data_IF_766880130820
#
_entry.id   IF_766880130820
#
_cell.length_a   1.000
_cell.length_b   1.000
_cell.length_c   1.000
_cell.angle_alpha   90.00
_cell.angle_beta   90.00
_cell.angle_gamma   90.00
#
_symmetry.space_group_name_H-M   'P 1'
#
loop_
_entity.id
_entity.type
_entity.pdbx_description
1 polymer ?
#
# COMPACT_ATOMS: atom_id res chain seq x y z
N UNK A 1 31.50 47.35 20.22
CA UNK A 1 30.60 46.70 19.07
C UNK A 1 31.09 45.95 18.61
N UNK A 2 33.28 45.74 17.82
CA UNK A 2 33.82 45.64 17.50
C UNK A 2 34.32 43.90 17.68
N UNK A 3 34.44 44.12 18.99
CA UNK A 3 34.95 42.57 19.83
C UNK A 3 33.58 41.55 19.58
N UNK A 4 32.20 42.16 20.47
CA UNK A 4 30.90 41.93 20.25
C UNK A 4 30.55 40.68 19.20
N UNK A 5 30.74 41.72 17.90
CA UNK A 5 30.82 41.38 16.24
C UNK A 5 31.72 40.19 15.58
N UNK A 6 32.96 40.50 16.29
CA UNK A 6 33.80 39.00 16.29
C UNK A 6 33.71 37.66 16.96
N UNK A 7 32.94 37.94 18.45
CA UNK A 7 32.81 36.37 18.75
C UNK A 7 31.56 35.96 18.55
N UNK A 8 30.68 37.00 17.92
CA UNK A 8 29.37 36.20 17.15
C UNK A 8 29.71 36.00 15.94
N UNK A 9 30.75 36.35 15.23
CA UNK A 9 31.03 35.48 14.01
C UNK A 9 31.87 34.48 14.42
N UNK A 10 32.55 34.35 15.55
CA UNK A 10 33.36 33.29 15.82
C UNK A 10 32.41 31.78 16.53
N UNK A 11 31.33 32.11 17.11
CA UNK A 11 30.29 31.32 17.31
C UNK A 11 29.69 31.01 16.04
N UNK A 12 28.86 31.68 15.30
CA UNK A 12 28.52 31.26 14.01
C UNK A 12 29.36 30.06 13.21
N UNK A 13 30.92 30.84 12.95
CA UNK A 13 31.59 29.62 12.55
C UNK A 13 31.67 28.31 12.77
N UNK A 14 31.79 28.48 14.32
CA UNK A 14 31.84 27.34 15.37
C UNK A 14 30.35 26.21 14.95
N UNK A 15 29.37 26.98 15.15
CA UNK A 15 27.96 26.07 14.93
C UNK A 15 27.61 25.64 13.85
N UNK A 16 28.75 26.32 12.45
CA UNK A 16 28.37 25.51 11.16
C UNK A 16 29.36 24.60 11.06
N UNK A 17 30.47 24.83 11.65
CA UNK A 17 31.42 23.65 11.66
C UNK A 17 30.49 22.33 12.35
N UNK A 18 30.11 22.01 13.25
CA UNK A 18 29.78 21.57 14.27
C UNK A 18 28.26 20.93 13.18
N UNK A 19 28.07 21.70 12.78
CA UNK A 19 26.27 21.41 11.97
C UNK A 19 27.16 20.57 10.70
N UNK A 20 27.97 21.21 9.77
CA UNK A 20 28.74 20.06 8.69
C UNK A 20 29.45 18.98 9.60
N UNK A 21 29.60 18.89 10.54
CA UNK A 21 30.94 17.81 10.86
C UNK A 21 29.40 16.34 11.28
N UNK A 22 28.29 17.55 11.93
CA UNK A 22 27.30 16.40 12.00
C UNK A 22 26.70 15.55 11.13
N UNK A 23 26.65 16.70 10.03
CA UNK A 23 25.64 16.02 8.33
C UNK A 23 26.76 14.70 8.36
N UNK A 24 27.87 15.15 7.94
CA UNK A 24 28.98 13.91 7.51
C UNK A 24 29.35 12.66 8.80
N UNK A 25 28.82 12.80 9.74
CA UNK A 25 29.13 11.70 10.78
C UNK A 25 27.20 10.86 10.80
N UNK A 26 26.72 11.30 10.54
CA UNK A 26 25.32 10.49 10.31
C UNK A 26 24.88 10.65 8.94
N UNK A 27 25.57 10.94 7.86
CA UNK A 27 25.40 10.62 6.57
C UNK A 27 26.73 9.64 5.87
N UNK A 28 26.41 8.65 4.71
CA UNK A 28 26.99 8.10 4.31
C UNK A 28 27.09 8.10 2.82
N UNK A 29 28.13 7.73 2.23
CA UNK A 29 28.32 7.84 0.61
C UNK A 29 27.36 6.52 0.07
N UNK A 30 26.54 5.93 0.53
CA UNK A 30 26.21 4.51 0.04
C UNK A 30 25.43 4.61 0.75
N UNK A 31 23.66 4.53 0.33
CA UNK A 31 22.90 3.53 0.75
C UNK A 31 22.98 2.08 1.69
N UNK A 32 22.74 1.69 2.66
CA UNK A 32 23.10 0.34 2.96
C UNK A 32 21.81 -0.39 2.94
N UNK A 33 20.72 -0.45 1.97
CA UNK A 33 19.88 -1.16 1.16
C UNK A 33 19.99 -0.13 -0.42
N UNK A 34 20.37 -0.69 -1.05
CA UNK A 34 21.17 -0.74 -1.98
C UNK A 34 20.06 -0.44 -3.42
N UNK A 35 18.72 -1.13 -3.59
CA UNK A 35 17.51 -0.76 -3.84
C UNK A 35 16.53 -1.54 -2.89
N UNK A 36 14.99 -1.04 -3.25
CA UNK A 36 13.94 -1.74 -2.91
C UNK A 36 13.76 -2.46 -3.55
N UNK A 37 12.83 -3.94 -2.71
CA UNK A 37 12.49 -5.34 -2.89
C UNK A 37 11.61 -4.48 -4.04
N UNK A 38 11.60 -4.65 -5.42
CA UNK A 38 9.86 -4.81 -6.11
C UNK A 38 9.58 -6.24 -6.17
N UNK A 39 8.34 -5.83 -6.33
CA UNK A 39 7.62 -7.21 -6.53
C UNK A 39 7.61 -8.25 -7.71
N UNK A 40 7.83 -9.41 -7.76
CA UNK A 40 7.92 -10.25 -8.44
C UNK A 40 6.91 -11.16 -8.60
N UNK A 41 6.85 -12.13 -9.74
CA UNK A 41 5.50 -13.01 -10.06
C UNK A 41 5.38 -14.00 -8.89
N UNK A 42 6.37 -14.51 -8.26
CA UNK A 42 6.46 -15.28 -7.34
C UNK A 42 5.82 -14.79 -6.05
N UNK A 43 6.16 -13.89 -5.74
CA UNK A 43 5.69 -13.14 -4.41
C UNK A 43 4.62 -13.09 -4.46
N UNK A 44 4.05 -12.76 -6.02
CA UNK A 44 2.30 -12.69 -5.73
C UNK A 44 1.46 -13.86 -5.58
N UNK A 45 2.01 -14.96 -6.43
CA UNK A 45 1.15 -15.98 -6.05
C UNK A 45 1.74 -17.06 -4.67
N UNK A 46 3.02 -16.82 -3.79
CA UNK A 46 2.87 -16.89 -2.22
C UNK A 46 1.95 -16.12 -1.55
N UNK A 47 1.60 -14.74 -1.62
CA UNK A 47 0.66 -14.01 -1.23
C UNK A 47 -0.85 -14.59 -1.04
N UNK A 48 -0.56 -15.09 -2.62
CA UNK A 48 -1.96 -15.98 -2.60
C UNK A 48 -2.63 -16.92 -2.22
N UNK A 49 -1.22 -17.75 -1.93
CA UNK A 49 -1.20 -18.97 -1.36
C UNK A 49 -0.83 -18.68 0.25
N UNK A 50 -0.69 -17.67 0.54
CA UNK A 50 -0.69 -17.45 2.23
C UNK A 50 -2.39 -17.24 2.61
N UNK A 51 -2.32 -16.43 1.70
CA UNK A 51 -4.06 -15.39 1.96
C UNK A 51 -5.29 -16.36 1.69
N UNK A 52 -4.77 -17.39 0.97
CA UNK A 52 -5.96 -18.47 0.95
C UNK A 52 -5.57 -19.45 2.24
N UNK A 53 -4.62 -20.37 2.71
CA UNK A 53 -4.54 -21.23 3.85
C UNK A 53 -4.53 -19.93 5.20
N UNK A 54 -4.42 -19.16 5.08
CA UNK A 54 -4.36 -18.45 6.22
C UNK A 54 -6.24 -17.75 6.16
N UNK A 55 -6.94 -17.86 5.47
CA UNK A 55 -8.30 -17.03 5.28
C UNK A 55 -9.28 -17.59 6.70
N UNK A 56 -9.54 -16.49 7.55
CA UNK A 56 -10.44 -16.44 8.61
C UNK A 56 -11.27 -18.02 8.97
N UNK A 57 -12.18 -18.15 7.65
CA UNK A 57 -12.61 -19.10 7.60
C UNK A 57 -12.11 -20.34 7.56
N UNK A 58 -10.93 -20.82 7.17
CA UNK A 58 -9.88 -22.21 7.30
C UNK A 58 -9.17 -22.43 8.15
N UNK A 59 -9.40 -21.12 9.28
CA UNK A 59 -8.76 -21.08 10.55
C UNK A 59 -9.39 -22.31 12.01
N UNK A 60 -9.48 -22.82 12.48
CA UNK A 60 -9.64 -23.34 13.67
C UNK A 60 -9.40 -22.46 14.89
N UNK A 61 -10.40 -21.60 15.44
CA UNK A 61 -9.81 -21.20 16.91
C UNK A 61 -9.11 -22.25 18.14
N UNK A 62 -8.14 -21.61 18.31
CA UNK A 62 -6.91 -22.24 19.65
C UNK A 62 -6.30 -22.72 19.27
N UNK A 63 -6.48 -23.22 17.68
CA UNK A 63 -4.92 -23.64 17.22
C UNK A 63 -4.12 -23.50 16.46
N UNK A 64 -2.84 -24.08 16.30
CA UNK A 64 -1.44 -23.63 16.33
C UNK A 64 -1.20 -23.24 15.01
N UNK A 65 -0.82 -22.36 14.51
CA UNK A 65 -0.40 -22.34 12.95
C UNK A 65 0.88 -21.60 12.78
N UNK A 66 2.01 -22.01 11.81
CA UNK A 66 3.20 -21.57 11.69
C UNK A 66 3.08 -21.40 9.85
N UNK A 67 3.60 -19.78 9.49
CA UNK A 67 3.86 -19.50 8.70
C UNK A 67 5.37 -18.97 8.77
N UNK A 68 6.27 -19.72 7.22
CA UNK A 68 7.58 -19.71 7.01
C UNK A 68 7.60 -18.02 6.09
N UNK A 69 8.60 -17.35 6.23
CA UNK A 69 8.69 -15.85 5.39
C UNK A 69 10.42 -15.88 4.84
N UNK A 70 10.24 -15.84 4.08
CA UNK A 70 11.90 -15.62 3.90
C UNK A 70 12.25 -13.90 4.12
N UNK A 71 13.34 -13.69 3.99
CA UNK A 71 13.69 -12.57 4.18
C UNK A 71 13.44 -11.40 3.05
N UNK A 72 13.34 -11.88 1.80
CA UNK A 72 12.64 -11.12 0.49
C UNK A 72 11.19 -11.35 1.32
N UNK A 73 10.26 -11.86 1.83
CA UNK A 73 8.89 -11.86 1.99
C UNK A 73 8.75 -11.15 3.05
N UNK A 74 10.16 -11.14 3.95
CA UNK A 74 9.93 -10.12 5.17
C UNK A 74 10.00 -8.46 4.38
N UNK A 75 10.84 -8.01 3.34
CA UNK A 75 11.01 -7.12 3.54
C UNK A 75 10.06 -6.25 2.40
N UNK A 76 8.99 -7.09 2.25
CA UNK A 76 8.36 -6.61 1.22
C UNK A 76 6.74 -6.21 2.22
N UNK A 77 6.84 -6.63 3.68
CA UNK A 77 6.01 -5.82 4.30
C UNK A 77 6.15 -4.48 4.92
N UNK A 78 7.13 -3.79 4.99
CA UNK A 78 7.14 -2.21 5.36
C UNK A 78 7.18 -1.52 3.84
N UNK A 79 7.27 -2.30 2.76
CA UNK A 79 7.22 -1.89 1.61
C UNK A 79 5.67 -1.52 1.32
N UNK A 80 5.12 -2.22 1.26
CA UNK A 80 3.41 -2.33 1.12
C UNK A 80 2.69 -1.38 1.93
N UNK A 81 3.58 -0.99 3.53
CA UNK A 81 2.62 -0.14 4.69
C UNK A 81 3.48 1.00 4.46
N UNK A 82 4.56 0.99 4.04
CA UNK A 82 5.22 2.55 4.20
C UNK A 82 4.74 3.52 2.70
N UNK A 83 4.34 2.76 1.17
CA UNK A 83 4.31 3.29 0.24
C UNK A 83 3.07 4.21 0.01
N UNK A 84 2.24 4.28 1.23
CA UNK A 84 1.13 4.89 1.68
C UNK A 84 1.84 6.71 2.14
N UNK A 85 2.56 7.00 2.48
CA UNK A 85 3.77 8.00 2.68
C UNK A 85 4.52 8.56 1.67
N UNK A 86 4.08 9.87 1.37
CA UNK A 86 4.88 10.55 0.07
C UNK A 86 6.46 10.50 0.36
N UNK A 87 6.59 10.78 1.80
CA UNK A 87 8.39 10.79 2.36
C UNK A 87 8.64 9.36 2.05
N UNK A 88 7.89 8.31 1.89
CA UNK A 88 8.77 7.01 1.32
C UNK A 88 9.03 6.64 0.19
N UNK A 89 8.37 7.15 -0.87
CA UNK A 89 8.49 6.94 -2.23
C UNK A 89 10.22 6.50 -2.19
N UNK A 90 11.21 7.64 -1.46
CA UNK A 90 12.39 7.17 -2.30
C UNK A 90 13.13 6.61 -0.86
N UNK A 91 12.72 5.71 -0.41
CA UNK A 91 13.29 4.89 1.15
C UNK A 91 13.53 3.94 0.58
N UNK A 92 15.00 3.09 0.89
CA UNK A 92 14.86 1.78 0.56
C UNK A 92 14.90 1.54 1.93
N UNK A 93 14.07 0.46 1.79
CA UNK A 93 13.77 -0.64 3.24
C UNK A 93 14.39 -2.33 3.00
N UNK A 94 15.00 -2.67 4.31
CA UNK A 94 15.27 -4.26 4.37
C UNK A 94 14.36 -4.83 5.55
N UNK A 95 14.08 -5.80 5.75
CA UNK A 95 13.63 -6.46 6.75
C UNK A 95 14.47 -8.05 6.96
N UNK A 96 15.24 -8.15 7.43
CA UNK A 96 15.87 -9.87 8.09
C UNK A 96 15.62 -10.26 9.27
N UNK A 97 15.66 -11.76 9.44
CA UNK A 97 15.42 -12.03 10.96
C UNK A 97 16.81 -12.93 11.48
N UNK A 98 17.30 -12.97 12.22
CA UNK A 98 18.33 -13.45 12.43
C UNK A 98 18.36 -14.19 14.40
N UNK A 99 18.50 -14.97 14.98
CA UNK A 99 18.86 -15.17 16.25
C UNK A 99 18.18 -14.49 17.45
N UNK A 100 16.63 -15.03 17.12
CA UNK A 100 15.05 -14.37 17.28
C UNK A 100 15.11 -12.57 17.33
N UNK A 101 15.87 -12.01 16.59
CA UNK A 101 15.30 -10.56 16.24
C UNK A 101 15.28 -10.57 15.35
N UNK A 102 14.97 -9.23 14.38
CA UNK A 102 14.04 -8.42 13.74
C UNK A 102 15.23 -7.63 13.49
N UNK A 103 15.72 -7.07 12.22
CA UNK A 103 16.40 -6.13 11.95
C UNK A 103 15.58 -5.73 10.88
N UNK A 104 15.46 -4.45 11.50
CA UNK A 104 14.75 -3.28 9.76
C UNK A 104 16.02 -2.17 9.48
N UNK A 105 16.12 -2.11 8.42
CA UNK A 105 17.28 -1.52 7.77
C UNK A 105 16.71 -0.23 6.96
N UNK A 106 16.80 0.99 6.89
CA UNK A 106 16.40 1.94 5.92
C UNK A 106 17.65 2.76 4.80
N UNK A 107 16.73 3.21 4.06
CA UNK A 107 18.36 4.19 3.63
C UNK A 107 17.47 5.29 3.13
N UNK A 108 17.67 6.62 3.01
CA UNK A 108 16.93 7.85 2.72
C UNK A 108 17.69 8.84 2.18
N UNK A 109 18.04 8.89 1.20
CA UNK A 109 18.39 9.93 0.08
C UNK A 109 18.35 11.22 0.35
N UNK A 110 19.82 12.22 0.96
CA UNK A 110 19.94 13.31 1.37
C UNK A 110 20.46 13.88 0.40
N UNK A 111 20.61 15.70 -0.05
CA UNK A 111 20.84 16.15 -0.83
C UNK A 111 21.27 17.59 -0.20
N UNK A 112 22.82 17.80 -0.26
CA UNK A 112 23.05 18.81 0.55
C UNK A 112 24.28 19.30 -0.14
N UNK A 113 23.58 20.33 -0.68
CA UNK A 113 24.21 21.57 -1.93
C UNK A 113 24.71 20.34 -2.77
N UNK A 114 25.91 20.08 -3.12
CA UNK A 114 26.59 19.63 -4.24
C UNK A 114 26.62 17.98 -4.36
N UNK A 115 26.49 17.84 -2.43
CA UNK A 115 26.37 16.18 -2.14
C UNK A 115 25.26 15.20 -1.92
N UNK A 116 25.44 14.73 -2.78
CA UNK A 116 24.47 13.45 -2.40
C UNK A 116 24.77 12.28 -1.76
N UNK A 117 24.08 12.18 -0.52
CA UNK A 117 24.46 11.15 0.34
C UNK A 117 23.15 10.60 0.78
N UNK A 118 23.40 9.71 2.13
CA UNK A 118 22.59 8.42 2.44
C UNK A 118 22.69 8.62 3.74
N UNK A 119 21.22 8.68 4.83
CA UNK A 119 21.11 8.65 5.80
C UNK A 119 20.47 6.94 6.55
N UNK A 120 21.42 6.12 6.77
CA UNK A 120 21.37 4.64 6.55
C UNK A 120 20.91 4.69 8.85
N UNK A 121 19.71 3.82 8.73
CA UNK A 121 18.61 3.58 10.11
C UNK A 121 18.74 2.42 9.65
N UNK A 122 19.25 1.61 11.22
CA UNK A 122 19.12 0.36 11.63
C UNK A 122 18.52 0.17 12.94
N UNK A 123 17.53 -0.56 12.86
CA UNK A 123 16.84 -0.78 14.01
C UNK A 123 16.88 -2.74 14.46
N UNK A 124 17.53 -2.61 15.39
CA UNK A 124 16.94 -4.37 16.14
C UNK A 124 15.88 -4.43 17.15
N UNK A 125 15.43 -5.20 16.91
CA UNK A 125 14.37 -5.75 18.09
C UNK A 125 14.36 -7.20 18.24
N UNK A 126 14.50 -7.33 19.81
CA UNK A 126 14.49 -8.54 20.33
C UNK A 126 13.20 -9.13 20.35
N UNK A 127 12.56 -10.29 19.42
CA UNK A 127 11.45 -10.75 19.61
C UNK A 127 11.00 -12.04 20.54
N UNK A 128 10.58 -11.96 21.39
CA UNK A 128 9.65 -12.42 22.76
C UNK A 128 8.12 -13.38 22.55
N UNK A 129 8.05 -14.83 22.53
CA UNK A 129 6.90 -14.92 22.52
C UNK A 129 5.81 -14.07 23.59
N UNK A 130 4.85 -13.68 23.09
CA UNK A 130 3.82 -13.30 24.56
C UNK A 130 3.96 -11.72 24.45
N UNK A 131 5.03 -11.31 23.84
CA UNK A 131 5.62 -9.49 24.55
C UNK A 131 6.02 -8.83 23.00
N UNK A 132 5.61 -7.54 23.17
CA UNK A 132 6.03 -6.48 22.22
C UNK A 132 7.59 -6.74 21.74
N UNK A 133 7.56 -6.50 20.29
CA UNK A 133 9.30 -6.71 20.11
C UNK A 133 10.00 -5.87 20.86
N UNK A 134 10.78 -5.43 21.79
CA UNK A 134 11.70 -4.71 22.47
C UNK A 134 12.93 -4.14 21.36
N UNK A 135 12.79 -3.30 21.27
CA UNK A 135 13.89 -2.40 20.80
C UNK A 135 15.43 -2.58 21.46
N UNK A 136 16.01 -3.12 20.60
CA UNK A 136 17.53 -3.75 21.44
C UNK A 136 18.74 -3.01 21.26
N UNK A 137 18.67 -2.49 19.63
CA UNK A 137 19.50 -1.14 19.39
C UNK A 137 18.61 -0.83 18.30
N UNK A 138 19.15 0.77 18.19
CA UNK A 138 19.18 1.50 16.73
C UNK A 138 20.95 2.04 16.23
N UNK A 139 21.10 2.48 15.37
CA UNK A 139 22.47 3.21 14.57
C UNK A 139 21.84 3.89 13.56
N UNK A 140 22.43 5.20 13.18
CA UNK A 140 22.18 6.42 12.11
C UNK A 140 23.45 6.34 11.28
N UNK A 141 23.61 5.75 10.05
CA UNK A 141 24.69 5.73 9.64
C UNK A 141 26.16 4.90 10.62
N UNK A 142 27.06 5.36 10.97
CA UNK A 142 28.59 5.22 12.03
C UNK A 142 27.89 5.41 13.32
N UNK A 143 27.28 6.08 13.73
CA UNK A 143 26.44 6.38 14.98
C UNK A 143 25.69 4.96 15.73
N UNK A 144 25.86 5.15 16.48
CA UNK A 144 25.12 3.91 17.64
C UNK A 144 23.97 4.76 18.42
N UNK A 145 22.98 4.70 18.78
CA UNK A 145 22.25 5.41 19.70
C UNK A 145 22.32 5.30 21.33
N UNK A 146 22.63 6.15 22.13
CA UNK A 146 22.68 5.60 23.32
C UNK A 146 21.33 5.19 23.93
N UNK A 147 21.13 4.52 24.52
CA UNK A 147 20.54 3.40 25.31
C UNK A 147 19.06 4.22 25.32
N UNK A 148 19.11 5.38 26.12
CA UNK A 148 17.81 6.40 27.06
C UNK A 148 17.54 6.97 25.41
N UNK A 149 18.24 6.88 24.27
CA UNK A 149 17.19 7.44 23.38
C UNK A 149 16.86 6.14 22.63
N UNK A 150 16.84 5.36 22.66
CA UNK A 150 16.66 4.09 21.92
C UNK A 150 15.32 3.85 22.79
N UNK A 151 15.26 4.16 24.17
CA UNK A 151 13.86 4.13 25.01
C UNK A 151 12.85 5.21 24.54
N UNK A 152 13.43 6.25 24.46
CA UNK A 152 12.50 7.62 24.23
C UNK A 152 11.37 6.88 22.13
N UNK A 153 12.64 6.72 21.78
CA UNK A 153 12.09 6.26 20.13
C UNK A 153 10.69 4.87 20.17
N UNK A 154 11.90 4.24 21.43
CA UNK A 154 10.59 3.00 21.42
C UNK A 154 8.94 3.03 22.00
N UNK A 155 8.90 4.19 23.05
CA UNK A 155 8.50 4.40 23.79
C UNK A 155 7.49 5.54 22.95
N UNK A 156 7.84 6.34 22.69
CA UNK A 156 7.25 7.28 21.56
C UNK A 156 6.10 6.30 20.27
N UNK A 157 6.66 5.22 19.98
CA UNK A 157 6.22 4.50 18.81
C UNK A 157 5.50 3.49 19.39
N UNK A 158 5.58 2.93 20.67
CA UNK A 158 4.59 1.99 21.56
C UNK A 158 3.20 2.90 21.75
N UNK A 159 3.66 4.56 21.98
CA UNK A 159 2.22 4.82 22.35
C UNK A 159 1.32 5.12 21.46
N UNK A 160 1.66 5.06 19.95
CA UNK A 160 1.54 5.14 18.70
C UNK A 160 0.50 3.89 18.20
N UNK A 161 0.97 2.39 18.67
CA UNK A 161 0.60 1.41 18.80
C UNK A 161 -0.76 1.03 19.26
N UNK A 162 -2.16 0.96 18.59
CA UNK A 162 -3.42 0.95 19.26
C UNK A 162 -3.09 -0.35 19.73
N UNK A 163 -3.40 -0.28 21.20
CA UNK A 163 -3.40 -1.17 22.70
C UNK A 163 -4.16 -2.60 22.16
N UNK A 164 -5.58 -2.55 21.03
CA UNK A 164 -5.66 -3.85 20.53
C UNK A 164 -4.43 -4.34 19.55
N UNK A 165 -3.79 -4.01 18.97
CA UNK A 165 -3.08 -4.78 18.26
C UNK A 165 -1.73 -5.13 19.35
N UNK A 166 -1.48 -4.35 20.70
CA UNK A 166 -0.91 -5.15 21.24
C UNK A 166 -1.22 -6.31 22.24
N UNK A 167 -2.33 -6.37 22.24
CA UNK A 167 -3.08 -7.42 23.04
C UNK A 167 -3.33 -8.48 21.76
N UNK A 168 -3.99 -8.50 20.40
CA UNK A 168 -3.37 -9.37 19.69
C UNK A 168 -2.08 -10.02 19.20
N UNK A 169 -1.24 -9.18 19.60
CA UNK A 169 0.37 -9.78 19.45
C UNK A 169 0.40 -10.44 20.73
N UNK A 170 0.37 -9.91 22.03
CA UNK A 170 0.38 -10.59 23.05
C UNK A 170 -0.06 -12.25 23.03
N UNK A 171 -1.71 -12.12 22.71
CA UNK A 171 -2.50 -13.34 22.80
C UNK A 171 -2.08 -14.44 21.54
N UNK A 172 -1.89 -14.04 20.56
CA UNK A 172 -1.25 -14.63 19.67
C UNK A 172 -0.04 -15.30 18.89
N UNK A 173 0.74 -14.28 19.02
CA UNK A 173 2.37 -14.79 18.82
C UNK A 173 2.48 -16.02 19.70
N UNK A 174 3.25 -17.02 19.26
CA UNK A 174 3.26 -18.22 20.10
C UNK A 174 5.31 -18.28 19.91
N UNK A 175 5.60 -18.24 18.48
CA UNK A 175 7.21 -17.99 18.47
C UNK A 175 7.20 -17.47 17.33
N UNK A 176 8.67 -16.64 17.09
CA UNK A 176 9.53 -16.26 16.05
C UNK A 176 10.42 -16.56 16.30
N UNK A 177 11.25 -17.58 15.46
CA UNK A 177 12.64 -18.34 15.40
C UNK A 177 12.99 -17.94 13.79
N UNK A 178 14.27 -17.85 13.68
CA UNK A 178 15.05 -17.31 12.74
C UNK A 178 15.65 -18.90 12.24
N UNK A 179 15.52 -18.84 10.80
CA UNK A 179 15.77 -19.92 10.23
C UNK A 179 16.36 -19.65 8.95
N UNK A 180 17.18 -20.62 8.38
CA UNK A 180 18.36 -20.22 6.96
C UNK A 180 17.43 -19.40 6.02
N UNK A 181 17.96 -17.93 5.89
CA UNK A 181 17.28 -17.28 4.94
C UNK A 181 15.55 -16.46 5.17
N UNK A 182 15.29 -16.62 6.77
CA UNK A 182 13.93 -16.50 7.03
C UNK A 182 13.34 -16.34 8.30
N UNK A 183 12.18 -16.64 8.25
CA UNK A 183 11.77 -16.74 10.15
C UNK A 183 10.34 -17.58 9.96
N UNK A 184 10.00 -18.19 10.92
CA UNK A 184 8.75 -19.20 11.03
C UNK A 184 8.62 -18.50 12.07
N UNK A 185 7.46 -17.87 12.05
CA UNK A 185 6.45 -17.13 12.62
C UNK A 185 5.41 -18.13 13.19
N UNK A 186 5.29 -18.92 14.63
CA UNK A 186 4.22 -19.69 15.04
C UNK A 186 2.62 -18.73 15.80
N UNK A 187 1.81 -18.68 15.66
CA UNK A 187 0.66 -17.69 16.12
C UNK A 187 -0.46 -18.90 16.34
N UNK A 188 -1.11 -18.73 17.22
CA UNK A 188 -2.37 -19.25 17.71
C UNK A 188 -3.69 -18.54 17.17
N UNK A 189 -4.85 -19.18 16.26
CA UNK A 189 -5.36 -18.39 15.79
C UNK A 189 -6.88 -17.87 17.10
N UNK A 190 -6.91 -16.93 17.14
CA UNK A 190 -7.69 -16.28 18.49
C UNK A 190 -8.73 -15.41 17.77
N UNK A 191 -9.83 -16.18 16.82
CA UNK A 191 -10.93 -15.34 16.41
C UNK A 191 -11.61 -13.87 17.11
N UNK A 192 -11.53 -14.24 18.68
CA UNK A 192 -12.08 -13.18 19.60
C UNK A 192 -11.16 -12.24 19.65
N UNK A 193 -9.87 -12.38 18.99
CA UNK A 193 -8.75 -11.09 19.37
C UNK A 193 -9.04 -10.33 18.22
N UNK A 194 -9.72 -10.99 17.04
CA UNK A 194 -10.05 -10.19 15.56
C UNK A 194 -11.53 -9.64 16.09
N UNK A 195 -12.44 -10.31 16.58
CA UNK A 195 -13.47 -10.08 16.98
C UNK A 195 -13.37 -8.69 18.07
N UNK A 196 -12.10 -9.06 18.74
CA UNK A 196 -12.12 -7.78 19.38
C UNK A 196 -11.15 -6.18 18.66
N UNK A 197 -11.69 -6.59 17.43
CA UNK A 197 -11.08 -5.66 16.47
C UNK A 197 -12.35 -4.73 15.55
N UNK A 198 -13.32 -4.46 16.48
CA UNK A 198 -13.90 -3.12 16.57
C UNK A 198 -13.53 -1.90 16.31
N UNK A 199 -12.56 -1.87 16.98
CA UNK A 199 -11.68 -0.77 16.94
C UNK A 199 -10.33 -0.93 15.92
N UNK A 200 -10.06 -1.96 15.06
CA UNK A 200 -9.14 -1.88 13.53
C UNK A 200 -9.27 -0.86 13.27
N UNK A 201 -10.45 -0.14 13.19
CA UNK A 201 -10.75 1.34 12.33
C UNK A 201 -11.32 1.71 13.70
N UNK A 202 -10.24 3.41 13.58
CA UNK A 202 -10.82 4.91 14.65
C UNK A 202 -12.48 4.69 14.35
N UNK A 203 -13.03 5.43 15.40
CA UNK A 203 -14.97 5.62 15.31
C UNK A 203 -14.65 6.49 14.15
N UNK A 204 -14.05 7.71 13.74
CA UNK A 204 -14.02 8.61 12.72
C UNK A 204 -14.26 7.42 11.12
N UNK A 205 -13.48 6.38 11.29
CA UNK A 205 -13.66 5.79 10.02
C UNK A 205 -15.18 5.02 9.90
N UNK A 206 -15.44 4.47 11.37
CA UNK A 206 -16.12 3.46 11.24
C UNK A 206 -18.26 4.60 10.70
N UNK A 207 -17.68 5.86 11.38
CA UNK A 207 -18.96 7.38 11.33
C UNK A 207 -18.63 7.66 9.35
N UNK A 208 -17.71 7.19 8.93
CA UNK A 208 -17.43 7.48 7.51
C UNK A 208 -18.22 6.39 6.43
N UNK A 209 -17.75 5.12 7.20
CA UNK A 209 -18.12 3.70 6.01
C UNK A 209 -19.67 3.56 6.38
N UNK A 210 -20.26 3.93 7.47
CA UNK A 210 -21.72 3.83 8.15
C UNK A 210 -22.36 5.12 7.31
N UNK A 211 -22.14 6.13 6.78
CA UNK A 211 -22.18 7.45 6.28
C UNK A 211 -22.20 6.92 4.52
N UNK A 212 -21.35 6.55 4.17
CA UNK A 212 -21.23 5.92 2.58
C UNK A 212 -21.73 4.53 2.34
N UNK A 213 -22.53 3.61 3.23
CA UNK A 213 -23.56 2.61 3.30
C UNK A 213 -25.10 3.24 3.06
N UNK A 214 -24.95 4.35 4.05
CA UNK A 214 -26.15 5.54 4.08
C UNK A 214 -26.43 5.39 2.04
N UNK A 215 -25.50 6.19 2.29
CA UNK A 215 -25.58 6.62 0.19
C UNK A 215 -25.92 5.55 -0.56
N UNK A 216 -25.28 4.25 -0.39
CA UNK A 216 -25.13 3.67 -0.78
C UNK A 216 -26.53 2.49 -0.44
N UNK A 217 -26.81 2.78 -0.18
CA UNK A 217 -28.41 2.21 0.30
C UNK A 217 -29.34 3.06 -0.72
N UNK A 218 -29.29 4.59 -0.17
CA UNK A 218 -30.00 5.33 -1.46
C UNK A 218 -29.86 5.26 -2.60
N UNK A 219 -29.22 4.92 -3.08
CA UNK A 219 -29.11 4.86 -4.61
C UNK A 219 -29.71 3.94 -4.79
N UNK A 220 -29.13 2.57 -3.91
CA UNK A 220 -29.97 0.92 -4.60
C UNK A 220 -31.37 0.89 -4.37
N UNK A 221 -31.90 2.00 -3.34
CA UNK A 221 -33.29 2.22 -3.03
C UNK A 221 -34.35 2.03 -4.20
N UNK A 222 -33.59 3.42 -5.19
CA UNK A 222 -33.94 3.87 -6.05
C UNK A 222 -34.28 2.94 -7.46
N UNK A 223 -34.05 1.75 -6.97
CA UNK A 223 -34.68 0.81 -8.14
C UNK A 223 -33.57 0.52 -9.18
N UNK A 224 -32.18 1.12 -9.29
CA UNK A 224 -31.08 0.85 -10.20
C UNK A 224 -30.72 -0.22 -10.09
N UNK A 225 -30.92 -1.52 -11.07
CA UNK A 225 -30.08 -2.52 -11.04
C UNK A 225 -28.87 -2.55 -11.42
N UNK A 226 -28.24 -1.53 -12.24
CA UNK A 226 -27.38 -0.83 -13.22
C UNK A 226 -27.14 0.06 -13.51
N UNK A 227 -25.48 0.64 -13.53
CA UNK A 227 -25.18 1.78 -14.00
C UNK A 227 -24.21 1.96 -14.14
N UNK A 228 -23.82 3.23 -15.39
CA UNK A 228 -22.55 3.47 -15.21
C UNK A 228 -21.62 4.09 -14.41
N UNK A 229 -20.90 3.87 -14.11
CA UNK A 229 -19.44 4.16 -13.52
C UNK A 229 -19.22 5.45 -13.16
N UNK A 230 -18.66 5.89 -14.32
CA UNK A 230 -19.26 7.43 -13.77
C UNK A 230 -20.48 8.60 -13.41
N UNK A 231 -21.55 7.75 -13.30
CA UNK A 231 -22.77 8.16 -12.97
C UNK A 231 -22.84 7.57 -11.96
N UNK A 232 -22.80 7.12 -11.18
CA UNK A 232 -22.36 6.31 -10.10
C UNK A 232 -21.41 7.41 -8.49
N UNK A 233 -20.35 7.55 -9.32
CA UNK A 233 -19.74 8.16 -8.66
C UNK A 233 -19.96 9.74 -8.37
N UNK A 234 -20.24 10.14 -10.06
CA UNK A 234 -21.19 11.52 -9.20
C UNK A 234 -22.36 11.41 -8.46
N UNK A 235 -23.23 10.31 -8.13
CA UNK A 235 -24.03 10.68 -7.27
C UNK A 235 -23.50 10.22 -5.98
N UNK A 236 -22.73 9.51 -5.82
CA UNK A 236 -22.22 9.31 -4.40
C UNK A 236 -21.62 10.26 -3.65
N UNK A 237 -20.54 10.85 -4.59
CA UNK A 237 -19.63 12.18 -4.24
C UNK A 237 -20.12 13.46 -3.52
N UNK A 238 -21.34 13.66 -4.62
CA UNK A 238 -22.57 14.89 -4.67
C UNK A 238 -23.72 14.70 -3.35
N UNK A 239 -23.62 13.18 -2.95
CA UNK A 239 -24.64 13.01 -2.35
C UNK A 239 -24.00 12.81 -0.32
N UNK A 240 -22.65 12.67 -0.75
CA UNK A 240 -22.04 12.34 0.61
C UNK A 240 -20.93 13.72 0.46
N UNK A 241 -20.22 14.73 -0.38
CA UNK A 241 -19.33 14.86 -0.14
C UNK A 241 -18.05 14.98 1.07
N UNK A 242 -17.15 14.08 0.47
CA UNK A 242 -15.99 13.52 1.61
C UNK A 242 -14.83 14.43 1.66
N UNK A 243 -14.41 14.25 2.97
CA UNK A 243 -13.28 14.87 3.14
C UNK A 243 -12.64 14.23 2.85
N UNK A 244 -10.83 14.90 2.82
CA UNK A 244 -9.62 14.09 1.95
C UNK A 244 -9.64 12.98 3.28
N UNK A 245 -9.85 12.79 4.60
CA UNK A 245 -9.31 11.76 5.48
C UNK A 245 -10.30 10.80 5.50
N UNK A 246 -11.81 11.05 4.50
CA UNK A 246 -12.31 9.80 4.10
C UNK A 246 -12.42 9.00 3.10
N UNK A 247 -11.37 9.44 2.32
CA UNK A 247 -11.35 8.81 1.00
C UNK A 247 -10.57 7.23 0.65
N UNK A 248 -9.85 6.92 2.23
CA UNK A 248 -9.12 6.18 2.16
C UNK A 248 -10.58 4.91 2.55
N UNK A 249 -11.13 5.13 3.39
CA UNK A 249 -12.66 4.40 3.85
C UNK A 249 -13.52 4.26 2.74
N UNK A 250 -14.03 5.07 1.68
CA UNK A 250 -14.65 5.20 0.44
C UNK A 250 -13.98 4.22 -0.56
N UNK A 251 -12.68 4.23 -0.63
CA UNK A 251 -12.33 2.75 -1.40
C UNK A 251 -12.10 1.49 -1.14
N UNK A 252 -12.30 1.60 0.26
CA UNK A 252 -12.08 0.00 0.60
C UNK A 252 -13.76 -0.44 0.67
N UNK A 253 -14.77 0.63 1.32
CA UNK A 253 -16.41 0.22 1.57
C UNK A 253 -16.61 0.09 -0.13
N UNK A 254 -16.43 0.39 -1.20
CA UNK A 254 -16.36 0.54 -2.63
C UNK A 254 -15.91 -0.61 -2.81
N UNK A 255 -14.93 -1.26 -2.68
CA UNK A 255 -14.16 -2.38 -3.25
C UNK A 255 -14.73 -3.80 -2.59
N UNK A 256 -15.48 -3.42 -1.19
CA UNK A 256 -16.21 -4.43 -0.61
C UNK A 256 -17.74 -4.60 -1.00
N UNK A 257 -18.83 -3.20 -1.40
CA UNK A 257 -19.53 -3.66 -1.89
C UNK A 257 -19.92 -4.02 -3.35
N UNK A 258 -18.75 -4.27 -4.51
CA UNK A 258 -18.86 -4.33 -5.17
C UNK A 258 -17.97 -6.07 -5.75
N UNK A 259 -17.55 -6.38 -4.44
CA UNK A 259 -17.31 -7.97 -4.63
C UNK A 259 -18.44 -8.33 -3.61
N UNK A 260 -19.19 -7.99 -3.15
CA UNK A 260 -20.79 -8.60 -2.59
C UNK A 260 -20.07 -9.13 -1.28
N UNK A 261 -18.95 -8.55 -0.68
CA UNK A 261 -18.44 -8.79 1.13
C UNK A 261 -19.19 -7.46 1.99
N UNK A 262 -19.58 -8.21 3.13
CA UNK A 262 -20.25 -7.23 4.22
C UNK A 262 -19.32 -6.25 4.71
N UNK A 263 -20.03 -4.97 4.69
CA UNK A 263 -18.74 -3.86 5.26
C UNK A 263 -19.53 -3.46 6.73
N UNK A 264 -20.38 -3.86 6.97
CA UNK A 264 -21.02 -3.58 8.35
C UNK A 264 -20.40 -4.70 9.02
N UNK A 265 -19.99 -6.09 8.69
CA UNK A 265 -19.14 -6.53 9.46
C UNK A 265 -17.42 -5.86 9.65
N UNK A 266 -16.92 -5.69 8.40
CA UNK A 266 -15.80 -5.29 8.30
C UNK A 266 -15.59 -3.74 9.31
N UNK A 267 -16.61 -2.79 9.21
CA UNK A 267 -16.36 -1.82 9.98
C UNK A 267 -16.84 -1.61 11.78
N UNK A 268 -17.35 -3.03 11.97
CA UNK A 268 -18.51 -3.75 13.08
C UNK A 268 -19.41 -2.74 13.36
N UNK A 269 -19.63 -2.33 12.63
CA UNK A 269 -21.40 -1.33 12.93
C UNK A 269 -22.44 -2.21 12.31
N UNK A 270 -24.03 -1.82 12.95
CA UNK A 270 -25.36 -2.46 13.26
C UNK A 270 -25.64 -2.02 11.84
N UNK A 271 -26.05 -2.30 10.82
CA UNK A 271 -26.50 -1.91 9.84
C UNK A 271 -26.33 -2.98 8.64
N UNK A 272 -27.76 -3.34 8.17
CA UNK A 272 -27.76 -3.92 6.82
C UNK A 272 -27.13 -3.11 5.87
N UNK A 273 -26.19 -3.87 5.20
CA UNK A 273 -25.70 -3.61 3.68
C UNK A 273 -26.13 -3.49 2.71
N UNK A 274 -26.71 -2.85 1.62
CA UNK A 274 -27.09 -2.69 -0.07
C UNK A 274 -26.91 -3.66 -0.40
N UNK A 275 -27.86 -3.67 -1.23
CA UNK A 275 -27.28 -4.96 -2.46
C UNK A 275 -26.38 -4.57 -3.46
N UNK A 276 -25.50 -4.90 -3.98
CA UNK A 276 -24.47 -4.45 -4.81
C UNK A 276 -25.32 -3.89 -6.30
N UNK A 277 -25.50 -2.55 -6.69
CA UNK A 277 -25.16 -2.23 -8.10
C UNK A 277 -24.40 -2.63 -9.09
N UNK A 278 -25.53 -3.18 -10.39
CA UNK A 278 -23.89 -3.53 -11.46
C UNK A 278 -23.45 -2.37 -11.94
N UNK A 279 -22.29 -2.09 -12.17
CA UNK A 279 -21.64 -1.05 -12.15
C UNK A 279 -20.80 -1.17 -13.44
N UNK A 280 -20.78 -0.30 -14.67
CA UNK A 280 -20.26 -0.87 -16.33
C UNK A 280 -19.39 0.51 -16.24
N UNK A 281 -17.97 -0.12 -16.44
CA UNK A 281 -17.24 1.01 -17.66
C UNK A 281 -17.35 0.54 -19.16
N UNK A 282 -17.32 1.42 -19.69
CA UNK A 282 -17.38 0.83 -21.08
C UNK A 282 -17.83 -0.23 -21.55
N UNK A 283 -19.02 -0.25 -20.90
CA UNK A 283 -20.37 -1.58 -20.99
C UNK A 283 -19.74 -2.88 -20.16
N UNK A 284 -18.62 -3.08 -19.87
CA UNK A 284 -18.19 -4.19 -18.96
C UNK A 284 -18.27 -3.86 -17.27
N UNK A 285 -18.52 -5.01 -17.02
CA UNK A 285 -18.78 -4.85 -15.38
C UNK A 285 -17.26 -5.17 -15.16
N UNK A 286 -16.60 -6.30 -15.24
CA UNK A 286 -15.18 -6.80 -15.19
C UNK A 286 -14.64 -5.27 -15.35
N UNK A 287 -14.31 -4.53 -16.06
CA UNK A 287 -13.48 -3.20 -15.86
C UNK A 287 -13.49 -2.49 -14.95
N UNK A 288 -14.84 -2.10 -14.27
CA UNK A 288 -15.61 -1.44 -13.06
C UNK A 288 -14.78 -1.61 -11.64
N UNK A 289 -14.84 -3.30 -11.73
CA UNK A 289 -14.10 -4.20 -10.60
C UNK A 289 -12.58 -3.81 -10.44
N UNK A 290 -12.04 -4.02 -11.64
CA UNK A 290 -10.93 -3.21 -11.85
C UNK A 290 -10.15 -2.47 -11.33
N UNK A 291 -10.97 -1.31 -11.99
CA UNK A 291 -11.03 0.24 -11.39
C UNK A 291 -11.23 0.23 -10.33
N UNK A 292 -12.16 -0.03 -9.25
CA UNK A 292 -12.61 0.59 -7.93
C UNK A 292 -11.55 -0.53 -7.25
N UNK A 293 -11.00 -1.95 -7.41
CA UNK A 293 -10.09 -2.40 -7.00
C UNK A 293 -8.88 -2.05 -6.89
N UNK A 294 -8.43 -1.38 -8.00
CA UNK A 294 -6.75 -0.99 -8.13
C UNK A 294 -7.15 0.92 -7.42
N UNK A 295 -8.05 1.43 -7.48
CA UNK A 295 -8.26 3.25 -7.00
C UNK A 295 -8.07 2.43 -4.87
N UNK A 296 -8.71 1.53 -4.59
CA UNK A 296 -8.81 0.73 -3.71
C UNK A 296 -7.09 0.16 -3.49
N UNK A 297 -6.28 -0.52 -3.99
CA UNK A 297 -4.99 -0.72 -3.72
C UNK A 297 -4.27 0.21 -4.17
N UNK A 298 -4.51 1.87 -4.38
CA UNK A 298 -3.95 2.81 -4.34
C UNK A 298 -3.56 3.49 -2.99
N UNK A 299 -4.99 3.98 -2.92
CA UNK A 299 -5.42 4.21 -1.08
C UNK A 299 -4.75 3.47 -0.04
N UNK A 300 -4.51 2.05 0.19
CA UNK A 300 -3.62 1.11 0.89
C UNK A 300 -2.62 1.13 0.79
N UNK A 301 -1.67 1.26 -0.32
CA UNK A 301 -0.34 0.42 -0.64
C UNK A 301 0.26 1.71 -1.72
N UNK A 302 -0.29 2.66 -1.93
CA UNK A 302 0.25 3.65 -2.75
C UNK A 302 0.43 3.32 -4.35
N UNK A 303 0.71 4.21 -5.27
CA UNK A 303 0.85 3.96 -7.14
C UNK A 303 1.88 2.87 -7.23
N UNK A 304 2.77 2.83 -6.83
CA UNK A 304 3.71 1.98 -7.54
C UNK A 304 3.37 0.12 -7.36
N UNK A 305 3.31 0.45 -6.27
CA UNK A 305 2.33 -1.49 -5.37
C UNK A 305 1.40 -1.97 -6.19
N UNK A 306 0.23 -0.47 -6.17
CA UNK A 306 -0.73 -1.20 -7.13
C UNK A 306 -0.85 -1.34 -8.42
N UNK A 307 0.33 -0.41 -9.07
CA UNK A 307 0.33 -0.62 -10.35
C UNK A 307 1.30 -2.28 -10.68
N UNK A 308 1.62 -2.33 -10.06
CA UNK A 308 2.70 -3.49 -9.86
C UNK A 308 1.75 -5.07 -9.74
N UNK A 309 0.51 -4.56 -8.81
CA UNK A 309 0.04 -5.75 -8.51
C UNK A 309 -0.90 -5.97 -9.95
N UNK A 310 -1.76 -5.17 -10.19
CA UNK A 310 -2.63 -4.95 -11.49
C UNK A 310 -1.85 -6.25 -12.67
N UNK A 311 -0.34 -5.49 -12.60
CA UNK A 311 0.37 -6.09 -14.03
C UNK A 311 0.40 -7.62 -13.28
N UNK A 312 1.33 -7.97 -12.63
CA UNK A 312 1.28 -9.30 -12.42
C UNK A 312 -0.01 -10.70 -12.41
N UNK A 313 -1.34 -9.75 -11.86
CA UNK A 313 -2.38 -10.49 -11.44
C UNK A 313 -2.44 -10.78 -13.36
N UNK A 314 -2.73 -9.72 -14.32
CA UNK A 314 -2.70 -10.28 -15.60
C UNK A 314 -1.59 -11.12 -16.37
N UNK A 315 -0.19 -11.05 -15.38
CA UNK A 315 0.79 -12.42 -16.12
C UNK A 315 0.25 -13.92 -15.44
N UNK A 316 -0.26 -13.42 -14.22
CA UNK A 316 -1.10 -15.23 -13.47
C UNK A 316 -2.02 -15.03 -14.29
N UNK A 317 -2.99 -14.70 -14.92
CA UNK A 317 -3.90 -15.30 -15.35
C UNK A 317 -3.47 -15.55 -16.99
N UNK A 318 -2.56 -15.28 -17.83
CA UNK A 318 -2.01 -15.07 -18.79
C UNK A 318 -1.48 -16.66 -18.64
N UNK A 319 -0.32 -17.11 -17.78
CA UNK A 319 -0.02 -18.28 -16.99
C UNK A 319 -0.84 -19.39 -16.98
N UNK A 320 -1.96 -19.19 -16.16
CA UNK A 320 -3.09 -19.86 -15.91
C UNK A 320 -4.31 -20.44 -16.79
N UNK A 321 -4.14 -19.81 -17.89
CA UNK A 321 -4.84 -20.30 -19.42
C UNK A 321 -6.66 -19.72 -18.64
N UNK A 322 -6.84 -18.97 -17.53
CA UNK A 322 -7.84 -18.97 -17.30
C UNK A 322 -8.54 -17.70 -17.99
N UNK A 323 -8.09 -16.26 -18.31
CA UNK A 323 -8.81 -15.40 -18.93
C UNK A 323 -8.19 -14.80 -20.20
N UNK A 324 -6.93 -15.22 -19.97
CA UNK A 324 -5.78 -14.75 -20.66
C UNK A 324 -5.18 -13.20 -20.20
N UNK A 325 -4.11 -12.81 -21.14
CA UNK A 325 -3.35 -11.42 -20.72
C UNK A 325 -4.42 -10.24 -21.38
N UNK A 326 -4.84 -9.44 -20.72
CA UNK A 326 -5.79 -8.27 -20.61
C UNK A 326 -5.63 -7.18 -20.79
N UNK A 327 -5.23 -6.30 -21.85
CA UNK A 327 -4.95 -4.85 -21.93
C UNK A 327 -5.90 -3.94 -21.21
N UNK A 328 -7.54 -4.63 -21.19
CA UNK A 328 -8.76 -3.41 -21.11
C UNK A 328 -8.67 -3.50 -19.28
N UNK A 329 -8.17 -4.52 -18.79
CA UNK A 329 -8.01 -4.48 -17.10
C UNK A 329 -6.90 -3.51 -17.14
N UNK A 330 -5.90 -4.12 -17.30
CA UNK A 330 -4.60 -3.41 -17.15
C UNK A 330 -4.73 -1.64 -17.19
N UNK A 331 -5.78 -1.16 -18.46
CA UNK A 331 -6.38 0.10 -18.70
C UNK A 331 -7.56 0.36 -17.45
N UNK A 332 -8.03 -0.26 -17.29
CA UNK A 332 -9.31 -0.12 -16.12
C UNK A 332 -8.61 0.11 -14.71
N UNK A 333 -7.26 -0.85 -14.34
CA UNK A 333 -6.52 -0.54 -13.56
C UNK A 333 -6.39 0.79 -13.10
N UNK A 334 -5.47 1.17 -14.24
CA UNK A 334 -4.48 2.57 -14.67
C UNK A 334 -5.65 3.60 -14.12
N UNK A 335 -6.52 3.43 -14.71
CA UNK A 335 -8.06 4.58 -14.69
C UNK A 335 -8.09 4.51 -13.03
N UNK A 336 -8.37 3.79 -12.28
CA UNK A 336 -9.07 3.33 -10.97
C UNK A 336 -7.19 4.31 -10.53
N UNK A 337 -6.45 3.98 -10.70
CA UNK A 337 -5.06 4.85 -9.93
C UNK A 337 -5.33 6.43 -9.94
N UNK A 338 -5.55 6.65 -11.76
CA UNK A 338 -5.74 8.10 -11.50
C UNK A 338 -6.69 8.47 -10.97
N UNK A 339 -7.73 8.33 -10.96
CA UNK A 339 -8.96 8.56 -10.56
C UNK A 339 -8.67 9.33 -9.02
N UNK A 340 -8.27 7.62 -8.13
CA UNK A 340 -7.78 7.81 -6.82
C UNK A 340 -6.59 9.48 -6.71
N UNK A 341 -6.30 9.34 -7.15
CA UNK A 341 -4.82 10.37 -7.36
C UNK A 341 -5.39 11.59 -7.36
N UNK A 342 -6.55 11.88 -8.87
CA UNK A 342 -7.17 13.37 -8.87
C UNK A 342 -8.59 13.60 -7.87
N UNK A 343 -9.11 12.59 -7.24
CA UNK A 343 -9.92 12.77 -6.63
C UNK A 343 -9.54 13.74 -5.37
N UNK A 344 -7.81 12.75 -4.73
CA UNK A 344 -7.02 12.91 -3.48
C UNK A 344 -6.93 14.47 -4.11
N UNK A 345 -6.33 14.96 -4.85
CA UNK A 345 -6.01 16.70 -5.04
C UNK A 345 -6.96 17.16 -5.12
N UNK A 346 -7.90 16.70 -6.27
CA UNK A 346 -9.15 17.73 -5.92
C UNK A 346 -9.56 18.02 -4.41
N UNK A 347 -10.08 17.13 -3.35
CA UNK A 347 -10.17 16.88 -2.61
C UNK A 347 -9.22 18.08 -1.56
N UNK A 348 -8.07 18.29 -1.61
CA UNK A 348 -6.94 19.06 -0.85
C UNK A 348 -7.25 20.40 -1.53
N UNK A 349 -7.66 20.79 -2.78
CA UNK A 349 -7.72 22.08 -3.05
C UNK A 349 -9.61 22.11 -3.03
N UNK A 350 -10.27 21.50 -2.46
CA UNK A 350 -11.75 22.04 -1.81
C UNK A 350 -12.19 22.19 -3.25
N UNK A 351 -11.75 21.39 -4.39
CA UNK A 351 -12.58 21.65 -5.79
C UNK A 351 -13.45 20.33 -6.52
N UNK A 352 -14.33 20.01 -5.15
CA UNK A 352 -15.20 18.61 -5.60
C UNK A 352 -16.03 18.59 -6.99
N UNK A 353 -16.81 19.84 -6.25
CA UNK A 353 -17.94 20.06 -7.37
C UNK A 353 -17.57 20.00 -8.98
N UNK A 354 -16.28 20.88 -9.61
CA UNK A 354 -15.44 20.87 -10.84
C UNK A 354 -15.11 19.54 -10.87
N UNK A 355 -14.67 18.40 -9.98
CA UNK A 355 -14.17 17.50 -10.38
C UNK A 355 -15.25 16.21 -11.01
N UNK A 356 -16.34 16.47 -10.11
CA UNK A 356 -17.53 15.70 -10.21
C UNK A 356 -18.38 16.10 -11.97
N UNK A 357 -18.53 17.26 -12.10
CA UNK A 357 -18.66 18.13 -13.32
C UNK A 357 -17.80 17.61 -14.12
N UNK A 358 -16.22 17.32 -14.72
CA UNK A 358 -15.86 16.83 -15.28
C UNK A 358 -15.12 15.24 -15.49
N UNK A 359 -16.34 14.63 -14.38
CA UNK A 359 -15.86 13.28 -14.38
C UNK A 359 -15.81 12.36 -15.39
N UNK A 360 -15.10 12.47 -16.33
CA UNK A 360 -15.00 12.11 -17.69
C UNK A 360 -14.42 10.68 -17.51
N UNK A 361 -14.62 9.82 -17.37
CA UNK A 361 -14.06 7.94 -17.04
C UNK A 361 -13.55 7.66 -18.82
N UNK A 362 -12.54 7.22 -19.08
CA UNK A 362 -12.29 7.15 -20.34
C UNK A 362 -13.16 5.84 -20.89
N UNK A 363 -13.39 5.99 -22.59
CA UNK A 363 -14.13 4.92 -22.88
C UNK A 363 -12.95 4.23 -23.53
N UNK A 364 -12.70 2.91 -22.91
CA UNK A 364 -11.90 2.02 -22.99
C UNK A 364 -12.09 1.12 -24.50
N UNK A 365 -11.71 1.85 -25.45
CA UNK A 365 -11.57 1.06 -26.51
C UNK A 365 -10.62 -0.03 -27.13
N UNK A 366 -11.04 -1.40 -27.69
CA UNK A 366 -9.41 -1.96 -28.19
C UNK A 366 -8.75 -0.99 -29.30
N UNK A 367 -9.24 -0.07 -29.66
CA UNK A 367 -8.22 0.88 -30.43
C UNK A 367 -7.53 1.25 -29.97
N UNK A 368 -7.60 1.98 -28.66
CA UNK A 368 -6.48 2.19 -27.77
C UNK A 368 -5.85 1.56 -26.74
N UNK A 369 -5.87 0.57 -27.18
CA UNK A 369 -5.08 -0.37 -26.73
C UNK A 369 -3.42 -0.34 -26.85
N UNK A 370 -3.18 0.25 -27.89
CA UNK A 370 -1.64 0.57 -27.75
C UNK A 370 -1.16 1.37 -27.45
N UNK A 371 -2.15 3.04 -27.45
CA UNK A 371 -1.64 4.00 -26.71
C UNK A 371 -1.34 3.99 -25.74
N UNK A 372 -2.27 3.14 -25.00
CA UNK A 372 -1.80 2.67 -23.61
C UNK A 372 -1.09 1.92 -22.80
N UNK A 373 -0.12 1.21 -24.08
CA UNK A 373 1.01 0.67 -23.41
C UNK A 373 2.65 1.53 -23.00
N UNK A 374 2.21 2.83 -23.89
CA UNK A 374 2.88 4.13 -23.50
C UNK A 374 2.79 4.61 -22.07
N UNK A 375 1.30 4.31 -21.45
CA UNK A 375 0.87 4.63 -19.96
C UNK A 375 1.29 3.77 -18.60
N UNK A 376 2.13 2.76 -19.22
CA UNK A 376 2.55 2.16 -17.70
C UNK A 376 3.77 2.92 -17.06
N UNK A 377 4.25 2.54 -16.20
CA UNK A 377 4.92 2.79 -15.05
C UNK A 377 6.34 2.76 -15.60
N UNK A 378 6.76 3.81 -15.29
CA UNK A 378 8.12 4.66 -16.75
C UNK A 378 9.57 3.99 -15.61
N UNK A 379 8.96 2.82 -14.38
CA UNK A 379 10.36 2.02 -14.41
C UNK A 379 10.15 0.97 -14.49
N UNK A 380 9.16 0.24 -15.48
CA UNK A 380 9.18 -0.82 -16.45
C UNK A 380 10.41 -0.96 -17.53
N UNK A 381 11.36 -1.46 -17.41
CA UNK A 381 12.23 -1.46 -18.85
C UNK A 381 10.99 -2.25 -19.93
N UNK A 382 10.46 -1.30 -20.78
CA UNK A 382 9.57 -1.29 -21.53
C UNK A 382 10.21 -1.98 -22.81
N UNK A 383 11.59 -2.16 -22.81
CA UNK A 383 11.94 -3.07 -23.50
C UNK A 383 11.99 -4.86 -23.50
N UNK A 384 11.98 -5.16 -21.75
CA UNK A 384 11.52 -6.10 -21.38
C UNK A 384 10.10 -6.72 -21.63
N UNK A 385 9.13 -6.10 -20.93
CA UNK A 385 7.90 -5.77 -21.08
C UNK A 385 7.38 -6.17 -22.79
N UNK A 386 7.75 -5.33 -23.33
CA UNK A 386 7.51 -5.87 -24.75
C UNK A 386 7.60 -6.91 -25.41
N UNK A 387 9.25 -7.05 -25.11
CA UNK A 387 9.61 -9.08 -25.28
C UNK A 387 9.08 -9.72 -24.22
N UNK A 388 8.62 -9.86 -23.62
CA UNK A 388 7.95 -10.67 -22.36
C UNK A 388 6.35 -11.07 -23.26
N UNK A 389 5.61 -9.92 -23.18
CA UNK A 389 4.50 -9.66 -24.40
C UNK A 389 4.56 -9.88 -25.60
N UNK A 390 5.24 -9.88 -26.22
CA UNK A 390 5.36 -10.32 -27.64
C UNK A 390 5.52 -12.05 -27.52
N UNK A 391 6.36 -12.32 -26.63
CA UNK A 391 6.49 -14.20 -26.47
C UNK A 391 5.30 -15.02 -25.75
N UNK A 392 4.11 -14.16 -25.21
CA UNK A 392 2.71 -14.66 -24.63
C UNK A 392 2.21 -15.08 -26.08
N UNK A 393 1.48 -16.08 -25.92
CA UNK A 393 0.69 -17.20 -26.78
C UNK A 393 -0.43 -16.36 -27.58
N UNK A 394 -0.68 -15.10 -27.02
CA UNK A 394 -2.27 -14.41 -27.26
C UNK A 394 -1.98 -12.91 -27.73
N UNK A 395 -0.45 -12.71 -28.16
CA UNK A 395 0.10 -11.42 -28.75
C UNK A 395 -0.15 -11.47 -30.24
N UNK A 396 -1.16 -12.68 -31.04
CA UNK A 396 -0.97 -12.54 -32.50
C UNK A 396 -1.94 -11.61 -32.37
N UNK A 397 -1.72 -10.25 -32.50
CA UNK A 397 -2.97 -9.17 -33.24
C UNK A 397 -2.50 -9.33 -34.22
N UNK A 398 -3.28 -10.11 -35.10
CA UNK A 398 -4.07 -9.85 -36.77
C UNK A 398 -3.36 -8.13 -36.83
N UNK A 399 -2.61 -8.02 -37.40
CA UNK A 399 -2.84 -6.61 -38.22
C UNK A 399 -3.43 -6.82 -39.50
N UNK A 400 -4.60 -6.47 -39.45
CA UNK A 400 -5.36 -6.19 -40.29
C UNK A 400 -4.93 -4.54 -40.57
N UNK A 401 -3.95 -4.77 -41.08
CA UNK A 401 -4.03 -3.75 -42.41
C UNK A 401 -4.46 -3.35 -43.49
N UNK A 402 -5.67 -3.05 -43.49
CA UNK A 402 -6.99 -3.08 -44.16
C UNK A 402 -5.99 -1.95 -45.14
N UNK A 403 -5.02 -2.33 -46.29
CA UNK A 403 -5.20 -1.63 -47.10
C UNK A 403 -6.88 -1.38 -48.08
N UNK A 404 -7.06 0.05 -47.71
CA UNK A 404 -8.09 0.87 -48.71
C UNK A 404 -7.05 1.30 -49.96
N UNK A 405 -7.64 0.99 -50.90
CA UNK A 405 -7.32 1.14 -52.40
C UNK A 405 -8.76 1.95 -52.31
#
# INVERSE_FOLDING_TARGET
MKKLYRLLLFITAILTLLIVSLFFVLTQKSPSVATKPGMHFSDLKRIQSLAREFRPSNLIAENRYVVTLSDRELSLVPVAGLTQFPFARDINFDVSASDNSLYLVASFPVTFAIWERWINFSIAFDVIAGVMPVQRSSRIGSFQLPGYINQILYDFWLERVPNNYVDIWQSSLVSLNSVDRGVHIAFTWNPLAIGLVPDLYPQSQQYAAKAIVGVLKSISDSGVERMPLNLFFQQLLLAWQPEKSDLNVLMVVLSQYISGNSISELYAFDAIDPPPIRLYLSGRQDLSRHFILSAMLVSQLGESVAGELGYLKELSDADNKVSGFSVSDLLADKAGILFYQKLSVSLENNDLDQFVEDLYLPILHEKNELDALDVLPQTWDDDALLKTLRQLPFYSIKSTTSRHR
#
